data_IF_449310475641
#
_entry.id   IF_449310475641
#
_cell.length_a   1.000
_cell.length_b   1.000
_cell.length_c   1.000
_cell.angle_alpha   90.00
_cell.angle_beta   90.00
_cell.angle_gamma   90.00
#
_symmetry.space_group_name_H-M   'P 1'
#
loop_
_entity.id
_entity.type
_entity.pdbx_description
1 polymer ?
#
# COMPACT_ATOMS: atom_id res chain seq x y z
N UNK A 1 -0.58 1.51 -7.85
CA UNK A 1 -0.77 2.72 -7.54
C UNK A 1 -1.63 2.96 -6.84
N UNK A 2 -1.65 4.46 -6.10
CA UNK A 2 -2.72 4.98 -5.30
C UNK A 2 -3.76 5.14 -5.94
N UNK A 3 -5.29 5.32 -5.38
CA UNK A 3 -6.67 5.42 -5.47
C UNK A 3 -7.19 4.25 -6.46
N UNK A 4 -6.25 3.26 -6.48
CA UNK A 4 -6.95 2.01 -7.15
C UNK A 4 -8.00 1.38 -6.69
N UNK A 5 -7.92 1.05 -5.01
CA UNK A 5 -8.79 0.47 -4.39
C UNK A 5 -8.01 -0.56 -3.45
N UNK A 6 -7.10 -0.79 -3.25
CA UNK A 6 -6.72 -1.65 -2.22
C UNK A 6 -7.10 -1.10 -1.06
N UNK A 7 -6.97 -0.01 -0.19
CA UNK A 7 -7.54 0.15 1.30
C UNK A 7 -9.08 -0.71 1.14
N UNK A 8 -9.90 -0.14 0.25
CA UNK A 8 -11.14 -0.82 0.12
C UNK A 8 -11.08 -2.18 0.32
N UNK A 9 -10.39 -2.84 -0.22
CA UNK A 9 -10.17 -4.11 0.14
C UNK A 9 -9.41 -4.24 1.19
N UNK A 10 -8.73 -4.16 1.35
CA UNK A 10 -7.89 -4.13 3.00
C UNK A 10 -9.07 -4.26 3.84
N UNK A 11 -9.79 -2.93 3.87
CA UNK A 11 -11.04 -2.74 4.85
C UNK A 11 -11.81 -3.97 4.89
N UNK A 12 -12.61 -4.07 4.24
CA UNK A 12 -13.29 -5.53 3.94
C UNK A 12 -12.78 -6.84 4.23
N UNK A 13 -11.41 -7.13 4.12
CA UNK A 13 -10.75 -8.42 4.75
C UNK A 13 -10.42 -8.24 6.60
N UNK A 14 -10.15 -6.95 6.72
CA UNK A 14 -10.23 -6.46 8.01
C UNK A 14 -11.13 -6.73 8.60
N UNK A 15 -12.83 -6.88 7.94
CA UNK A 15 -13.66 -6.91 8.61
C UNK A 15 -14.30 -8.58 8.58
N UNK A 16 -13.28 -9.49 7.76
CA UNK A 16 -13.45 -10.33 8.07
C UNK A 16 -12.53 -10.58 8.92
N UNK A 17 -12.06 -10.64 9.82
CA UNK A 17 -11.09 -10.85 10.36
C UNK A 17 -9.61 -10.95 10.76
N UNK A 18 -8.90 -10.60 9.03
CA UNK A 18 -8.00 -11.07 8.41
C UNK A 18 -6.76 -9.50 9.14
N UNK A 19 -5.41 -9.87 9.87
CA UNK A 19 -4.76 -8.41 10.75
C UNK A 19 -4.42 -7.70 9.16
N UNK A 20 -4.21 -6.64 9.38
CA UNK A 20 -3.72 -5.90 8.51
C UNK A 20 -2.96 -4.40 8.74
N UNK A 21 -1.99 -4.21 8.20
CA UNK A 21 -0.75 -3.25 8.49
C UNK A 21 -0.96 -2.58 7.18
N UNK A 22 -0.14 -1.40 7.38
CA UNK A 22 -0.33 0.05 6.53
C UNK A 22 0.74 0.49 6.65
N UNK A 23 1.67 0.43 5.53
CA UNK A 23 3.13 1.42 5.73
C UNK A 23 3.13 2.73 5.68
N UNK A 24 2.09 3.19 4.91
CA UNK A 24 1.83 4.71 5.05
C UNK A 24 1.68 5.16 6.65
N UNK A 25 1.02 4.05 7.18
CA UNK A 25 0.24 4.51 8.33
C UNK A 25 2.06 4.08 9.63
N UNK A 26 2.84 3.46 9.61
CA UNK A 26 4.37 3.27 9.91
C UNK A 26 4.81 4.85 9.23
N UNK A 27 4.67 5.20 8.51
CA UNK A 27 5.28 7.01 8.54
C UNK A 27 4.87 7.57 9.17
N UNK A 28 3.33 7.72 9.06
CA UNK A 28 2.71 8.60 10.00
C UNK A 28 2.92 8.70 11.02
N UNK A 29 2.94 7.47 11.61
CA UNK A 29 3.67 7.07 13.24
C UNK A 29 4.80 8.20 13.41
N UNK A 30 6.22 7.29 12.73
CA UNK A 30 7.46 8.61 12.68
C UNK A 30 7.21 10.08 12.35
N UNK A 31 6.48 10.21 11.71
CA UNK A 31 6.02 12.20 11.10
C UNK A 31 5.59 12.06 12.62
N UNK A 32 4.88 11.61 13.57
CA UNK A 32 4.31 12.27 14.87
C UNK A 32 5.29 12.11 15.61
N UNK A 33 6.31 11.15 16.08
CA UNK A 33 7.14 10.91 16.27
C UNK A 33 8.16 11.97 16.77
N UNK A 34 8.36 12.44 15.25
CA UNK A 34 9.21 14.00 15.08
C UNK A 34 8.16 15.18 15.08
N UNK A 35 6.96 15.28 15.75
CA UNK A 35 6.63 16.15 15.50
C UNK A 35 6.60 17.06 14.33
N UNK A 36 5.93 16.26 12.90
CA UNK A 36 6.36 16.30 11.37
C UNK A 36 4.53 16.76 11.66
N UNK A 37 4.06 17.80 10.63
CA UNK A 37 2.31 18.05 9.90
C UNK A 37 2.27 17.13 9.21
N UNK A 38 1.33 16.59 9.45
CA UNK A 38 0.34 15.18 8.62
C UNK A 38 0.14 15.78 7.23
N UNK A 39 1.22 16.27 6.31
CA UNK A 39 1.11 16.55 4.30
C UNK A 39 0.51 15.60 4.53
N UNK A 40 0.58 15.91 3.04
CA UNK A 40 1.12 15.03 1.70
C UNK A 40 2.72 15.57 1.30
N UNK A 41 2.96 16.32 1.29
CA UNK A 41 4.26 16.63 1.30
C UNK A 41 5.34 16.15 2.10
N UNK A 42 5.00 17.13 3.47
CA UNK A 42 5.37 16.20 4.39
C UNK A 42 6.01 14.96 5.16
N UNK A 43 4.92 13.61 4.41
CA UNK A 43 4.77 12.63 4.70
C UNK A 43 5.42 11.93 3.27
N UNK A 44 5.57 12.51 2.20
CA UNK A 44 6.26 12.59 1.17
C UNK A 44 7.72 12.10 1.24
N UNK A 45 8.52 13.77 1.83
CA UNK A 45 9.30 14.22 2.13
C UNK A 45 9.85 12.92 3.45
N UNK A 46 9.32 12.94 4.30
CA UNK A 46 9.64 11.88 5.58
C UNK A 46 10.09 10.30 4.61
N UNK A 47 9.39 10.25 3.98
CA UNK A 47 9.15 8.81 3.19
C UNK A 47 11.20 8.18 2.09
N UNK A 48 11.10 9.85 1.73
CA UNK A 48 12.19 9.79 1.25
C UNK A 48 13.73 9.85 2.21
N UNK A 49 13.59 10.53 3.11
CA UNK A 49 14.59 10.51 3.56
C UNK A 49 15.35 9.35 4.57
N UNK A 50 14.26 8.53 4.94
CA UNK A 50 13.68 7.56 5.63
C UNK A 50 14.55 6.65 4.73
N UNK A 51 14.13 6.32 3.47
CA UNK A 51 15.05 5.32 2.50
C UNK A 51 16.55 5.83 2.05
N UNK A 52 16.76 7.24 2.09
CA UNK A 52 17.97 7.72 2.07
C UNK A 52 19.01 7.50 3.07
N UNK A 53 18.44 7.47 4.61
CA UNK A 53 19.23 7.14 5.37
C UNK A 53 19.39 5.73 5.52
N UNK A 54 18.42 4.64 5.64
CA UNK A 54 18.11 3.54 6.37
C UNK A 54 17.91 2.42 4.94
N UNK A 55 18.00 2.77 3.85
CA UNK A 55 17.81 2.12 2.90
C UNK A 55 16.85 1.91 1.87
N UNK A 56 16.29 1.62 0.95
CA UNK A 56 15.15 1.31 0.20
C UNK A 56 14.20 0.72 0.65
N UNK A 57 14.53 -0.28 1.81
CA UNK A 57 13.32 -0.90 2.10
C UNK A 57 12.89 -0.62 3.74
N UNK A 58 13.20 0.67 4.05
CA UNK A 58 13.48 1.31 5.18
C UNK A 58 11.89 1.79 5.50
N UNK A 59 11.00 1.57 5.12
CA UNK A 59 8.99 1.83 5.43
C UNK A 59 9.30 0.41 5.62
N UNK A 60 9.20 -0.50 5.09
CA UNK A 60 8.47 -1.93 5.63
C UNK A 60 9.57 -2.03 6.44
N UNK A 61 10.72 -2.13 6.94
CA UNK A 61 10.99 -2.20 8.31
C UNK A 61 10.92 -1.78 9.27
N UNK A 62 10.04 -0.71 9.08
CA UNK A 62 9.28 0.21 10.65
C UNK A 62 8.32 -0.87 10.48
N UNK A 63 7.80 -2.09 10.60
CA UNK A 63 6.39 -2.82 10.40
C UNK A 63 6.79 -4.16 10.95
N UNK A 64 8.42 -4.56 10.40
CA UNK A 64 8.95 -5.60 10.93
C UNK A 64 8.39 -6.10 12.69
N UNK A 65 9.15 -5.71 13.41
CA UNK A 65 8.37 -6.03 14.55
C UNK A 65 7.54 -6.13 15.29
N UNK A 66 6.53 -5.23 14.63
CA UNK A 66 4.98 -5.70 14.58
C UNK A 66 4.50 -6.60 14.17
N UNK A 67 5.26 -7.66 13.04
CA UNK A 67 4.81 -8.77 12.22
C UNK A 67 5.27 -9.42 12.86
N UNK A 68 6.40 -9.78 13.72
CA UNK A 68 7.25 -10.47 14.01
C UNK A 68 6.67 -10.91 15.71
N UNK A 69 5.97 -9.99 16.45
CA UNK A 69 5.22 -9.92 17.16
C UNK A 69 3.87 -10.49 17.35
N UNK A 70 3.25 -10.59 15.86
CA UNK A 70 1.66 -11.03 15.65
C UNK A 70 1.74 -12.66 15.83
N UNK A 71 0.47 -12.93 16.22
CA UNK A 71 -0.23 -14.14 16.72
C UNK A 71 -0.96 -14.54 15.32
N UNK A 72 -1.07 -13.77 14.22
CA UNK A 72 -1.86 -13.90 13.13
C UNK A 72 -1.15 -14.94 12.38
N UNK A 73 -1.57 -15.88 11.66
CA UNK A 73 -1.13 -16.66 10.58
C UNK A 73 -0.72 -16.17 9.18
N UNK A 74 -1.82 -15.39 9.01
CA UNK A 74 -1.75 -14.27 7.65
C UNK A 74 -1.82 -13.01 7.88
N UNK A 75 -1.25 -11.84 7.44
CA UNK A 75 -0.94 -10.43 7.82
C UNK A 75 -1.14 -9.53 6.58
N UNK A 76 -2.06 -8.86 6.32
CA UNK A 76 -2.40 -7.83 4.84
C UNK A 76 -1.53 -7.19 4.99
N UNK A 77 0.05 -6.74 4.39
CA UNK A 77 0.58 -5.63 4.30
C UNK A 77 0.00 -4.70 3.16
N UNK A 78 -0.75 -3.16 3.43
CA UNK A 78 -1.00 -2.42 2.52
C UNK A 78 0.04 -1.63 2.51
N UNK A 79 -0.01 -0.72 1.06
CA UNK A 79 1.07 0.10 0.67
C UNK A 79 2.83 -0.08 0.24
N UNK A 80 3.00 -1.28 -0.28
CA UNK A 80 3.90 -1.77 -0.77
C UNK A 80 4.57 -0.82 -1.46
N UNK A 81 5.34 -0.01 -2.33
CA UNK A 81 6.34 0.65 -3.29
C UNK A 81 7.66 0.21 -4.00
N UNK A 82 8.23 -0.83 -3.51
CA UNK A 82 9.23 -1.44 -4.02
C UNK A 82 9.60 -2.22 -3.93
N UNK A 83 10.79 -3.04 -4.56
CA UNK A 83 10.78 -4.63 -4.65
C UNK A 83 12.39 -4.67 -3.81
N UNK A 84 12.41 -3.52 -2.62
CA UNK A 84 13.20 -3.81 -1.40
C UNK A 84 12.27 -4.04 -0.39
N UNK A 85 11.47 -3.50 -0.13
CA UNK A 85 10.34 -3.41 0.72
C UNK A 85 9.44 -5.21 0.66
N UNK A 86 10.08 -5.00 -0.74
CA UNK A 86 9.27 -7.27 -0.63
C UNK A 86 10.31 -7.67 -0.01
N UNK A 87 11.50 -7.53 -0.08
CA UNK A 87 12.40 -8.15 0.54
C UNK A 87 12.83 -7.92 1.70
N UNK A 88 12.47 -6.90 2.29
CA UNK A 88 12.28 -6.44 3.68
C UNK A 88 11.14 -7.79 4.37
N UNK A 89 9.81 -7.87 4.02
CA UNK A 89 8.83 -8.80 4.12
C UNK A 89 9.17 -9.96 4.21
N UNK A 90 10.03 -10.26 3.47
CA UNK A 90 10.61 -12.01 2.57
C UNK A 90 11.55 -12.16 4.26
N UNK A 91 11.45 -11.18 4.62
CA UNK A 91 12.83 -11.50 6.08
C UNK A 91 11.50 -12.03 7.09
N UNK A 92 10.61 -11.73 7.48
CA UNK A 92 9.84 -11.77 8.37
C UNK A 92 8.75 -12.92 8.11
N UNK A 93 8.08 -13.41 6.94
CA UNK A 93 7.65 -14.26 6.35
C UNK A 93 7.45 -14.61 4.77
N UNK A 94 6.18 -15.83 4.59
CA UNK A 94 6.25 -15.86 2.86
C UNK A 94 5.34 -15.05 2.32
N UNK A 95 5.66 -14.34 1.10
CA UNK A 95 5.27 -13.12 0.58
C UNK A 95 4.76 -13.77 -0.56
N UNK A 96 3.07 -12.97 -0.58
CA UNK A 96 2.73 -13.53 -1.99
C UNK A 96 1.97 -11.89 -2.13
N UNK A 97 2.35 -11.44 -3.65
CA UNK A 97 2.15 -9.91 -4.03
C UNK A 97 0.93 -9.73 -4.65
N UNK A 98 -0.19 -9.35 -4.01
CA UNK A 98 -1.72 -8.75 -5.41
C UNK A 98 -1.74 -7.38 -6.00
N UNK A 99 -1.18 -7.42 -7.07
CA UNK A 99 -1.82 -5.91 -7.66
C UNK A 99 -3.02 -5.96 -7.75
N UNK A 100 -3.41 -4.49 -7.78
CA UNK A 100 -4.58 -3.73 -7.87
C UNK A 100 -4.54 -2.45 -9.33
N UNK A 101 -5.28 -2.53 -9.82
CA UNK A 101 -4.41 -1.80 -11.20
C UNK A 101 -5.66 -1.50 -11.17
N UNK A 102 -5.31 0.16 -11.72
CA UNK A 102 -6.72 0.80 -12.23
C UNK A 102 -6.31 2.17 -13.05
N UNK A 103 -7.25 2.61 -13.88
CA UNK A 103 -6.68 3.68 -15.28
C UNK A 103 -6.24 5.09 -14.36
N UNK A 104 -5.54 6.27 -14.94
CA UNK A 104 -5.54 7.25 -14.01
C UNK A 104 -6.32 7.82 -13.55
N UNK A 105 -7.67 8.34 -14.51
CA UNK A 105 -8.56 8.62 -14.32
C UNK A 105 -9.59 8.02 -13.32
N UNK A 106 -9.82 6.51 -13.23
CA UNK A 106 -10.32 6.10 -12.62
C UNK A 106 -10.28 6.35 -10.73
N UNK A 107 -8.31 6.03 -10.94
CA UNK A 107 -7.72 6.60 -9.45
C UNK A 107 -7.95 8.34 -9.08
N UNK A 108 -7.70 8.42 -9.85
CA UNK A 108 -8.06 10.17 -9.76
C UNK A 108 -9.49 10.82 -9.06
N UNK A 109 -10.60 9.79 -9.27
CA UNK A 109 -11.59 9.64 -9.56
C UNK A 109 -11.96 8.97 -8.20
N UNK A 110 -11.71 8.25 -7.67
CA UNK A 110 -11.54 7.68 -6.35
C UNK A 110 -11.05 8.06 -5.12
N UNK A 111 -9.39 9.03 -5.52
CA UNK A 111 -9.09 9.79 -4.53
C UNK A 111 -9.66 10.89 -4.21
N UNK A 112 -10.51 11.84 -5.25
CA UNK A 112 -11.30 13.00 -4.92
C UNK A 112 -12.20 12.56 -4.41
N UNK A 113 -12.90 11.45 -4.26
CA UNK A 113 -13.93 11.51 -3.65
C UNK A 113 -13.91 10.90 -2.33
N UNK A 114 -12.61 10.44 -1.69
CA UNK A 114 -12.23 9.80 -0.62
C UNK A 114 -11.72 10.99 0.12
N UNK A 115 -11.49 12.04 0.10
CA UNK A 115 -10.88 13.38 0.85
C UNK A 115 -10.36 13.60 1.67
N UNK A 116 -8.89 12.60 1.78
CA UNK A 116 -8.29 12.30 3.22
C UNK A 116 -7.59 13.65 3.06
N UNK A 117 -6.41 14.13 3.97
CA UNK A 117 -6.07 15.06 3.97
C UNK A 117 -4.76 15.17 3.05
N UNK A 118 -4.37 14.05 2.93
CA UNK A 118 -3.11 13.61 2.00
C UNK A 118 -3.42 12.99 0.62
N UNK A 119 -4.47 13.29 0.26
CA UNK A 119 -5.27 13.68 -0.99
C UNK A 119 -4.95 14.33 -1.88
N UNK A 120 -4.89 14.20 -3.27
CA UNK A 120 -4.32 14.97 -4.25
C UNK A 120 -5.54 15.51 -4.38
N UNK A 121 -5.53 17.19 -4.49
CA UNK A 121 -6.65 18.36 -4.45
C UNK A 121 -6.70 18.76 -6.31
N UNK A 122 -5.86 18.12 -6.84
CA UNK A 122 -5.65 18.76 -8.35
C UNK A 122 -4.93 17.66 -9.18
N UNK A 123 -5.10 17.78 -10.43
CA UNK A 123 -4.74 16.84 -11.22
C UNK A 123 -3.92 17.10 -11.56
N UNK A 124 -2.91 18.18 -11.09
CA UNK A 124 -1.32 18.24 -11.36
C UNK A 124 -1.01 17.65 -10.18
N UNK A 125 -1.07 17.80 -8.60
CA UNK A 125 -1.01 17.63 -7.36
C UNK A 125 -1.03 15.46 -8.00
N UNK A 126 -1.80 15.10 -8.60
CA UNK A 126 -1.91 13.53 -8.45
C UNK A 126 -1.02 13.08 -9.43
N UNK A 127 -0.46 13.63 -10.67
CA UNK A 127 0.60 14.01 -11.69
C UNK A 127 1.63 13.83 -10.94
N UNK A 128 2.19 14.60 -10.09
CA UNK A 128 3.05 14.48 -9.51
C UNK A 128 3.14 13.45 -8.30
N UNK A 129 2.20 13.35 -7.54
CA UNK A 129 1.95 11.92 -6.89
C UNK A 129 2.35 10.55 -7.54
N UNK A 130 2.28 10.33 -8.31
CA UNK A 130 2.05 9.40 -9.57
C UNK A 130 3.26 9.17 -10.00
N UNK A 131 4.29 10.65 -10.37
CA UNK A 131 6.18 10.37 -10.50
C UNK A 131 6.86 10.17 -9.28
N UNK A 132 6.05 10.62 -8.18
CA UNK A 132 7.08 10.08 -6.83
C UNK A 132 6.86 8.77 -6.73
N UNK A 133 5.81 8.00 -6.94
CA UNK A 133 5.51 6.50 -6.85
C UNK A 133 5.63 6.14 -7.47
N UNK A 134 6.05 6.12 -8.80
CA UNK A 134 6.85 5.35 -10.28
C UNK A 134 8.32 5.76 -9.58
N UNK A 135 9.16 6.68 -9.15
CA UNK A 135 10.19 6.90 -9.04
C UNK A 135 10.76 5.90 -7.82
N UNK A 136 9.88 5.78 -6.90
CA UNK A 136 10.42 4.77 -5.58
C UNK A 136 10.52 3.36 -6.09
N UNK A 137 9.59 3.02 -7.60
CA UNK A 137 9.84 1.87 -7.84
C UNK A 137 8.84 1.06 -8.12
N UNK A 138 7.23 1.74 -7.60
CA UNK A 138 6.16 0.76 -7.44
C UNK A 138 5.93 0.03 -8.84
N UNK A 139 6.29 0.65 -10.07
CA UNK A 139 6.05 0.27 -11.68
C UNK A 139 6.47 -1.06 -11.54
N UNK A 140 7.77 -1.39 -11.05
CA UNK A 140 8.64 -2.40 -10.49
C UNK A 140 8.39 -4.06 -9.79
N UNK A 141 7.28 -3.50 -8.63
CA UNK A 141 6.51 -4.67 -7.67
C UNK A 141 5.29 -4.79 -8.28
N UNK A 142 4.69 -4.07 -8.54
CA UNK A 142 3.51 -4.28 -9.71
C UNK A 142 3.68 -5.47 -10.99
N UNK A 143 4.71 -4.80 -11.32
CA UNK A 143 5.41 -6.24 -12.53
C UNK A 143 5.27 -7.36 -12.04
N UNK A 144 5.37 -7.67 -11.17
CA UNK A 144 6.26 -9.38 -10.53
C UNK A 144 5.24 -9.32 -9.51
N UNK A 145 3.75 -8.99 -9.46
CA UNK A 145 2.97 -9.29 -9.05
C UNK A 145 2.43 -10.97 -8.98
N UNK A 146 2.26 -11.63 -7.86
CA UNK A 146 1.62 -12.95 -7.90
C UNK A 146 0.32 -12.98 -8.99
N UNK A 147 -0.32 -12.33 -8.66
CA UNK A 147 -1.78 -11.90 -9.04
C UNK A 147 -2.22 -10.10 -8.95
N UNK A 148 -2.72 -10.39 -10.36
CA UNK A 148 -3.44 -8.67 -10.79
C UNK A 148 -4.81 -8.73 -10.73
N UNK A 149 -5.72 -7.18 -10.01
CA UNK A 149 -6.80 -7.22 -10.60
C UNK A 149 -6.91 -5.84 -10.94
N UNK A 150 -8.01 -5.82 -12.31
CA UNK A 150 -7.97 -4.44 -12.70
C UNK A 150 -9.40 -4.26 -12.27
N UNK A 151 -9.20 -3.02 -11.62
CA UNK A 151 -10.31 -1.99 -11.03
C UNK A 151 -11.07 -1.16 -11.74
N UNK A 152 -11.36 -1.53 -13.06
CA UNK A 152 -11.49 -0.34 -14.05
C UNK A 152 -13.15 -0.25 -13.97
N UNK A 153 -13.97 -0.67 -14.16
CA UNK A 153 -14.92 -1.15 -13.89
C UNK A 153 -16.10 -1.89 -13.18
N UNK A 154 -15.15 -2.68 -11.73
CA UNK A 154 -15.49 -3.48 -11.31
C UNK A 154 -16.44 -2.57 -9.91
N UNK A 155 -17.80 -3.38 -9.53
CA UNK A 155 -18.30 -2.99 -8.09
C UNK A 155 -17.52 -3.33 -7.11
N UNK A 156 -17.56 -2.48 -6.03
CA UNK A 156 -17.01 -3.14 -4.48
C UNK A 156 -17.10 -4.66 -4.60
N UNK A 157 -18.41 -5.08 -4.84
CA UNK A 157 -18.59 -6.35 -4.31
C UNK A 157 -17.60 -7.29 -4.98
N UNK A 158 -18.17 -7.18 -6.30
CA UNK A 158 -16.83 -7.97 -7.03
C UNK A 158 -15.16 -7.48 -7.43
N UNK A 159 -15.06 -6.48 -6.81
CA UNK A 159 -13.52 -6.65 -6.51
C UNK A 159 -13.50 -6.88 -4.97
N UNK A 160 -14.13 -7.16 -4.18
CA UNK A 160 -14.00 -7.37 -2.92
C UNK A 160 -13.99 -9.12 -2.85
N UNK A 161 -14.94 -9.62 -3.46
CA UNK A 161 -14.88 -11.35 -4.52
C UNK A 161 -13.55 -11.48 -4.77
N UNK A 162 -13.12 -10.97 -5.85
CA UNK A 162 -11.91 -11.24 -6.71
C UNK A 162 -10.69 -11.40 -5.73
N UNK A 163 -10.48 -10.32 -5.12
CA UNK A 163 -9.11 -10.58 -3.89
C UNK A 163 -9.65 -11.70 -3.04
N UNK A 164 -10.75 -11.81 -2.28
CA UNK A 164 -11.01 -12.88 -1.20
C UNK A 164 -10.54 -14.29 -1.75
N UNK A 165 -11.13 -14.86 -3.06
CA UNK A 165 -10.91 -15.81 -3.36
C UNK A 165 -9.50 -16.27 -4.02
N UNK A 166 -8.26 -14.96 -4.34
CA UNK A 166 -6.93 -14.65 -4.74
C UNK A 166 -6.44 -15.59 -3.19
N UNK A 167 -6.97 -14.78 -2.22
CA UNK A 167 -6.14 -14.53 -0.46
C UNK A 167 -6.31 -16.20 -0.30
N UNK A 168 -8.01 -16.55 -0.40
CA UNK A 168 -8.34 -17.96 -0.13
C UNK A 168 -7.06 -19.19 -0.79
N UNK A 169 -6.94 -19.07 -1.90
CA UNK A 169 -6.52 -19.74 -2.59
C UNK A 169 -4.93 -19.87 -2.03
N UNK A 170 -4.22 -18.59 -1.70
CA UNK A 170 -2.93 -18.63 -1.64
C UNK A 170 -2.87 -19.03 0.05
N UNK A 171 -4.09 -18.84 1.11
CA UNK A 171 -4.12 -19.44 2.50
C UNK A 171 -3.95 -20.79 2.34
N UNK A 172 -5.03 -21.54 1.36
CA UNK A 172 -4.94 -23.20 1.42
C UNK A 172 -4.25 -23.95 0.42
N UNK A 173 -2.91 -23.25 -0.22
CA UNK A 173 -2.06 -23.63 -0.80
C UNK A 173 -0.62 -23.96 -0.02
#
# INVERSE_FOLDING_TARGET
MPGSGKSTIVSTLKAMGLESLNLGDGVRAEAKRRNIELSGDNLGKLMLELRDKNGPGAIAALLTEQIKNSSSKVIIVDGVRSIAEIEVLKTVGAVKLLSIEASADTRYKFLSARRRSDDPKTREKFEERDKRELGVGIGKSIAIADETISNNNLTLNELTECAYKIIEKWINS
#
